data_IF_465291957808
#
_entry.id   IF_465291957808
#
_cell.length_a   1.000
_cell.length_b   1.000
_cell.length_c   1.000
_cell.angle_alpha   90.00
_cell.angle_beta   90.00
_cell.angle_gamma   90.00
#
_symmetry.space_group_name_H-M   'P 1'
#
loop_
_entity.id
_entity.type
_entity.pdbx_description
1 polymer ?
#
# COMPACT_ATOMS: atom_id res chain seq x y z
N UNK A 1 46.10 36.99 46.89
CA UNK A 1 45.39 36.36 45.65
C UNK A 1 44.55 36.72 44.74
N UNK A 2 44.57 37.49 43.58
CA UNK A 2 44.44 38.62 42.86
C UNK A 2 42.94 37.97 42.36
N UNK A 3 41.51 38.38 43.38
CA UNK A 3 40.18 38.25 43.15
C UNK A 3 39.64 38.50 41.71
N UNK A 4 40.66 40.11 41.20
CA UNK A 4 40.60 40.59 39.79
C UNK A 4 40.79 39.62 38.53
N UNK A 5 41.90 39.07 39.12
CA UNK A 5 42.35 38.13 37.82
C UNK A 5 41.43 36.41 37.64
N UNK A 6 40.26 36.35 38.81
CA UNK A 6 39.68 35.27 38.85
C UNK A 6 38.78 35.80 37.99
N UNK A 7 38.15 37.09 38.53
CA UNK A 7 37.03 37.40 37.97
C UNK A 7 36.92 37.91 36.37
N UNK A 8 38.47 38.23 35.63
CA UNK A 8 38.48 38.15 34.48
C UNK A 8 38.26 36.89 33.55
N UNK A 9 38.72 35.50 34.27
CA UNK A 9 38.45 34.33 33.58
C UNK A 9 37.30 33.79 33.67
N UNK A 10 36.36 34.26 34.44
CA UNK A 10 34.71 34.28 34.90
C UNK A 10 33.66 34.57 33.74
N UNK A 11 34.83 36.01 33.38
CA UNK A 11 33.69 36.80 32.68
C UNK A 11 34.38 36.14 31.09
N UNK A 12 35.54 36.08 30.81
CA UNK A 12 35.77 34.96 29.24
C UNK A 12 35.11 33.45 28.93
N UNK A 13 34.65 32.99 29.90
CA UNK A 13 33.63 31.97 29.70
C UNK A 13 32.63 32.11 29.27
N UNK A 14 31.69 33.50 29.60
CA UNK A 14 30.20 33.34 29.23
C UNK A 14 30.30 34.05 27.71
N UNK A 15 31.26 34.61 26.78
CA UNK A 15 31.59 34.67 25.64
C UNK A 15 31.68 34.24 24.98
N UNK A 16 32.03 32.24 24.88
CA UNK A 16 31.64 31.71 24.31
C UNK A 16 30.52 30.62 24.49
N UNK A 17 29.36 31.66 24.02
CA UNK A 17 27.96 31.35 24.00
C UNK A 17 27.54 30.93 22.49
N UNK A 18 27.52 29.84 22.66
CA UNK A 18 27.01 29.54 21.03
C UNK A 18 26.78 30.25 20.16
N UNK A 19 27.80 29.96 18.98
CA UNK A 19 27.46 29.76 17.36
C UNK A 19 26.42 28.82 17.18
N UNK A 20 25.12 29.25 17.17
CA UNK A 20 24.00 28.51 16.60
C UNK A 20 24.61 28.45 15.27
N UNK A 21 25.15 27.21 14.42
CA UNK A 21 25.28 27.13 13.10
C UNK A 21 24.29 26.79 12.94
N UNK A 22 23.70 28.07 12.05
CA UNK A 22 22.23 27.42 11.33
C UNK A 22 22.56 26.98 10.26
N UNK A 23 23.07 25.36 10.30
CA UNK A 23 22.82 24.35 8.94
C UNK A 23 21.19 24.35 8.95
N UNK A 24 21.50 25.01 7.88
CA UNK A 24 19.92 25.20 7.12
C UNK A 24 20.37 24.09 5.82
N UNK A 25 20.60 22.31 6.79
CA UNK A 25 21.09 21.77 5.40
C UNK A 25 19.28 21.32 5.09
N UNK A 26 18.82 21.77 4.15
CA UNK A 26 17.95 21.59 3.11
C UNK A 26 17.44 20.51 3.27
N UNK A 27 16.92 19.71 4.72
CA UNK A 27 16.26 18.30 4.79
C UNK A 27 15.21 18.43 4.14
N UNK A 28 15.66 17.72 3.04
CA UNK A 28 14.32 17.01 1.69
C UNK A 28 14.21 16.24 2.56
N UNK A 29 12.81 16.48 3.05
CA UNK A 29 11.57 15.69 3.07
C UNK A 29 11.80 14.41 2.94
N UNK A 30 12.61 13.45 2.50
CA UNK A 30 12.91 12.12 2.15
C UNK A 30 11.41 11.85 3.36
N UNK A 31 10.20 11.54 2.77
CA UNK A 31 9.34 10.63 3.79
C UNK A 31 10.17 9.27 3.46
N UNK A 32 10.84 8.90 4.67
CA UNK A 32 11.00 7.91 5.04
C UNK A 32 9.88 7.34 5.01
N UNK A 33 9.42 6.27 4.22
CA UNK A 33 8.44 5.36 3.76
C UNK A 33 8.59 4.36 4.55
N UNK A 34 9.71 4.21 5.99
CA UNK A 34 9.56 3.17 6.75
C UNK A 34 8.84 3.07 6.97
N UNK A 35 8.23 1.87 7.54
CA UNK A 35 6.88 0.93 8.02
C UNK A 35 5.74 1.49 7.75
N UNK A 36 5.44 2.34 6.58
CA UNK A 36 4.13 2.41 6.19
C UNK A 36 3.47 0.94 5.73
N UNK A 37 2.07 1.04 6.59
CA UNK A 37 1.07 -0.39 6.39
C UNK A 37 1.06 -0.75 4.35
N UNK A 38 1.50 -1.63 4.47
CA UNK A 38 1.62 -2.38 2.79
C UNK A 38 0.69 -3.89 3.10
N UNK A 39 -0.31 -3.97 2.10
CA UNK A 39 -0.56 -5.04 1.95
C UNK A 39 -1.43 -5.16 0.22
N UNK A 40 -1.59 -6.65 0.36
CA UNK A 40 -1.56 -6.68 -1.61
C UNK A 40 -2.98 -8.21 -0.95
N UNK A 41 -3.68 -8.03 -1.71
CA UNK A 41 -5.08 -9.41 -1.43
C UNK A 41 -5.97 -8.92 -2.50
N UNK A 42 -6.66 -10.02 -2.50
CA UNK A 42 -8.20 -9.31 -3.27
C UNK A 42 -9.59 -8.35 -2.20
N UNK A 43 -9.54 -7.37 -3.04
CA UNK A 43 -10.72 -6.56 -2.55
C UNK A 43 -12.54 -7.20 -3.11
N UNK A 44 -13.21 -6.69 -1.94
CA UNK A 44 -14.80 -7.14 -1.92
C UNK A 44 -15.14 -6.11 -2.96
N UNK A 45 -15.38 -5.74 -3.94
CA UNK A 45 -16.70 -5.17 -4.15
C UNK A 45 -18.17 -4.90 -4.13
N UNK A 46 -18.20 -3.62 -3.57
CA UNK A 46 -19.53 -3.61 -2.64
C UNK A 46 -20.74 -3.58 -3.59
N UNK A 47 -22.08 -3.83 -3.15
CA UNK A 47 -22.86 -4.36 -4.54
C UNK A 47 -24.29 -4.30 -2.97
N UNK A 48 -25.28 -3.57 -3.57
CA UNK A 48 -26.48 -3.64 -2.60
C UNK A 48 -26.94 -4.81 -2.13
N UNK A 49 -26.55 -6.24 -2.60
CA UNK A 49 -27.07 -7.28 -2.62
C UNK A 49 -25.95 -8.33 -0.91
N UNK A 50 -25.36 -7.20 -0.58
CA UNK A 50 -24.12 -7.75 0.45
C UNK A 50 -25.01 -7.07 1.99
N UNK A 51 -25.84 -8.05 2.03
CA UNK A 51 -26.67 -7.01 3.37
C UNK A 51 -25.98 -7.30 4.74
N UNK A 52 -24.84 -7.77 4.91
CA UNK A 52 -24.00 -8.01 6.09
C UNK A 52 -23.42 -6.92 5.84
N UNK A 53 -23.01 -6.14 5.20
CA UNK A 53 -22.25 -5.47 4.82
C UNK A 53 -22.59 -4.01 4.97
N UNK A 54 -21.90 -3.14 6.08
CA UNK A 54 -22.89 -1.53 6.11
C UNK A 54 -22.71 -0.78 5.02
N UNK A 55 -23.48 -0.31 4.23
CA UNK A 55 -24.10 0.43 3.10
C UNK A 55 -22.85 1.53 2.87
N UNK A 56 -22.40 1.54 1.93
CA UNK A 56 -21.19 3.00 1.30
C UNK A 56 -21.73 3.40 0.20
N UNK A 57 -21.54 4.78 0.00
CA UNK A 57 -22.29 5.98 -1.32
C UNK A 57 -21.01 5.09 -2.51
N UNK A 58 -21.65 4.36 -2.88
CA UNK A 58 -21.21 3.58 -4.49
C UNK A 58 -20.06 4.61 -5.08
N UNK A 59 -20.49 6.15 -5.31
CA UNK A 59 -20.35 7.03 -5.64
C UNK A 59 -18.69 7.68 -5.25
N UNK A 60 -19.24 7.24 -3.67
CA UNK A 60 -17.62 7.83 -3.20
C UNK A 60 -16.42 6.82 -3.44
N UNK A 61 -14.99 7.93 -3.00
CA UNK A 61 -14.08 7.33 -2.90
C UNK A 61 -13.12 6.60 -1.64
N UNK A 62 -14.40 6.01 -1.00
CA UNK A 62 -14.04 5.58 0.47
C UNK A 62 -14.63 4.25 0.62
N UNK A 63 -13.38 3.39 1.54
CA UNK A 63 -13.54 2.16 1.28
C UNK A 63 -13.71 1.21 3.55
N UNK A 64 -13.77 0.54 3.25
CA UNK A 64 -13.97 -0.07 4.35
C UNK A 64 -12.85 -1.41 4.38
N UNK A 65 -11.79 -1.65 5.62
CA UNK A 65 -10.30 -1.75 5.93
C UNK A 65 -10.94 -1.99 7.45
N UNK A 66 -9.77 -3.38 7.75
CA UNK A 66 -10.01 -4.26 8.92
C UNK A 66 -9.06 -3.62 9.73
N UNK A 67 -7.92 -2.98 9.61
CA UNK A 67 -7.04 -2.44 10.37
C UNK A 67 -6.82 -0.90 10.68
N UNK A 68 -6.83 -0.90 9.75
CA UNK A 68 -6.67 0.98 9.02
C UNK A 68 -7.92 1.79 10.04
N UNK A 69 -7.21 2.80 10.52
CA UNK A 69 -8.17 3.55 11.16
C UNK A 69 -8.83 4.50 10.06
N UNK A 70 -10.33 4.91 10.68
CA UNK A 70 -10.99 5.76 9.84
C UNK A 70 -10.45 7.65 9.74
N UNK A 71 -10.27 7.68 8.80
CA UNK A 71 -9.82 8.84 8.54
C UNK A 71 -8.58 8.27 7.82
N UNK A 72 -7.77 7.82 7.71
CA UNK A 72 -6.83 6.81 7.02
C UNK A 72 -6.40 7.18 5.75
N UNK A 73 -6.17 7.86 5.22
CA UNK A 73 -5.83 8.15 3.65
C UNK A 73 -5.04 6.67 2.84
N UNK A 74 -5.33 6.25 1.69
CA UNK A 74 -4.62 5.12 0.89
C UNK A 74 -4.23 5.18 -0.24
N UNK A 75 -3.48 4.92 -0.62
CA UNK A 75 -3.10 4.75 -2.01
C UNK A 75 -3.67 3.15 -2.47
N UNK A 76 -4.52 3.26 -3.19
CA UNK A 76 -5.28 1.60 -3.95
C UNK A 76 -4.63 1.97 -5.34
N UNK A 77 -3.44 0.64 -5.31
CA UNK A 77 -3.31 0.17 -6.89
C UNK A 77 -3.66 -1.38 -7.66
N UNK A 78 -4.20 -1.15 -8.84
CA UNK A 78 -4.72 -2.55 -9.69
C UNK A 78 -2.80 -2.62 -9.92
N UNK A 79 -2.57 -3.49 -9.54
CA UNK A 79 -0.93 -4.08 -10.10
C UNK A 79 -0.93 -4.58 -11.59
N UNK A 80 -2.31 -4.82 -12.34
CA UNK A 80 -1.79 -5.20 -13.57
C UNK A 80 -1.65 -4.35 -14.66
N UNK A 81 -2.15 -2.83 -14.49
CA UNK A 81 -2.19 -2.37 -15.32
C UNK A 81 -1.37 -0.93 -14.59
N UNK A 82 -1.12 -0.88 -13.23
CA UNK A 82 -0.16 0.49 -12.13
C UNK A 82 -1.31 1.59 -11.88
N UNK A 83 -2.36 1.52 -12.73
CA UNK A 83 -3.54 2.58 -12.79
C UNK A 83 -3.89 2.53 -10.42
N UNK A 84 -3.40 3.87 -10.33
CA UNK A 84 -4.17 3.98 -8.69
C UNK A 84 -4.62 5.44 -8.45
N UNK A 85 -5.06 5.59 -7.18
CA UNK A 85 -5.94 6.37 -6.67
C UNK A 85 -5.74 6.34 -5.22
N UNK A 86 -5.88 7.11 -4.74
CA UNK A 86 -6.01 7.50 -3.06
C UNK A 86 -7.46 7.48 -2.87
N UNK A 87 -8.01 7.03 -1.63
CA UNK A 87 -9.19 6.83 -1.35
C UNK A 87 -9.04 6.88 0.58
N UNK A 88 -10.28 7.53 1.17
CA UNK A 88 -10.41 7.38 2.68
C UNK A 88 -11.14 6.16 3.15
N UNK A 89 -10.15 5.64 4.08
CA UNK A 89 -10.66 4.99 5.46
C UNK A 89 -12.09 5.18 5.62
N UNK A 90 -13.41 5.16 5.60
CA UNK A 90 -14.56 5.28 6.16
C UNK A 90 -15.37 4.56 7.54
N UNK A 91 -14.24 2.97 7.47
CA UNK A 91 -14.21 2.42 8.55
C UNK A 91 -13.80 1.16 8.88
N UNK A 92 -13.01 0.72 10.19
CA UNK A 92 -12.37 -0.56 10.33
C UNK A 92 -13.56 -1.66 11.69
N UNK A 93 -14.44 -1.31 11.39
CA UNK A 93 -16.06 -1.64 12.41
C UNK A 93 -16.62 -2.64 11.29
N UNK A 94 -16.04 -2.91 10.18
CA UNK A 94 -17.30 -3.57 9.39
C UNK A 94 -16.58 -4.88 9.07
N UNK A 95 -17.57 -6.06 9.50
CA UNK A 95 -17.51 -7.62 9.66
C UNK A 95 -17.32 -7.94 8.46
N UNK A 96 -16.34 -8.63 7.66
CA UNK A 96 -16.22 -9.16 6.36
C UNK A 96 -15.10 -10.56 6.47
N UNK A 97 -15.50 -11.11 5.48
CA UNK A 97 -14.63 -12.09 5.28
C UNK A 97 -13.56 -12.03 5.44
N UNK A 98 -11.85 -12.47 6.09
CA UNK A 98 -10.87 -12.20 6.10
C UNK A 98 -9.84 -12.67 4.60
N UNK A 99 -10.49 -13.20 3.99
CA UNK A 99 -10.17 -13.59 2.67
C UNK A 99 -10.07 -11.89 1.65
N UNK A 100 -10.70 -11.39 2.13
CA UNK A 100 -10.81 -9.96 1.64
C UNK A 100 -9.89 -8.94 2.41
N UNK A 101 -9.00 -8.17 1.69
CA UNK A 101 -8.44 -7.30 2.66
C UNK A 101 -9.05 -6.08 2.26
N UNK A 102 -10.05 -5.57 1.51
CA UNK A 102 -10.42 -4.44 1.91
C UNK A 102 -12.03 -4.69 1.19
N UNK A 103 -12.72 -3.71 1.51
CA UNK A 103 -14.13 -3.18 0.82
C UNK A 103 -13.91 -1.94 -0.12
N UNK A 104 -14.70 -1.96 -1.37
CA UNK A 104 -14.13 -0.86 -2.47
C UNK A 104 -15.61 -0.71 -3.27
N UNK A 105 -15.81 0.62 -3.65
CA UNK A 105 -17.07 1.28 -3.65
C UNK A 105 -16.61 0.63 -5.68
N UNK A 106 -17.68 1.20 -6.49
CA UNK A 106 -17.89 0.99 -7.56
C UNK A 106 -16.82 1.41 -8.24
N UNK A 107 -17.00 3.16 -7.56
CA UNK A 107 -16.58 3.83 -8.31
C UNK A 107 -14.97 3.33 -8.37
N UNK A 108 -14.40 3.15 -7.33
CA UNK A 108 -13.26 2.94 -6.97
C UNK A 108 -12.22 1.46 -8.02
N UNK A 109 -13.43 0.46 -8.38
CA UNK A 109 -13.10 -0.64 -9.11
C UNK A 109 -13.00 -0.26 -9.82
N UNK A 110 -14.16 0.45 -11.19
CA UNK A 110 -14.20 1.50 -12.02
C UNK A 110 -13.07 1.78 -12.84
N UNK A 111 -12.28 3.14 -11.93
CA UNK A 111 -11.42 3.91 -12.05
C UNK A 111 -10.22 3.37 -12.25
N UNK A 112 -9.86 2.20 -11.02
CA UNK A 112 -9.09 0.92 -10.82
C UNK A 112 -9.04 0.00 -12.51
N UNK A 113 -10.07 -0.07 -13.20
CA UNK A 113 -10.11 -1.03 -14.50
C UNK A 113 -9.76 -2.49 -13.67
N UNK A 114 -10.46 -2.63 -12.34
CA UNK A 114 -10.30 -3.98 -12.00
C UNK A 114 -11.08 -5.22 -12.63
N UNK A 115 -10.57 -6.16 -12.92
CA UNK A 115 -11.50 -7.05 -13.11
C UNK A 115 -12.40 -7.69 -11.94
N UNK A 116 -13.69 -8.14 -11.96
CA UNK A 116 -14.72 -8.31 -11.21
C UNK A 116 -14.56 -9.40 -10.57
N UNK A 117 -14.30 -10.64 -11.72
CA UNK A 117 -13.73 -11.49 -11.38
C UNK A 117 -12.72 -11.93 -10.46
N UNK A 118 -11.16 -11.29 -10.87
CA UNK A 118 -10.42 -11.30 -10.26
C UNK A 118 -9.93 -9.57 -9.18
N UNK A 119 -10.65 -9.07 -8.51
CA UNK A 119 -10.28 -7.68 -8.22
C UNK A 119 -9.25 -7.81 -7.20
N UNK A 120 -7.97 -8.06 -7.29
CA UNK A 120 -6.51 -8.12 -7.11
C UNK A 120 -6.29 -6.71 -6.62
N UNK A 121 -5.61 -5.90 -5.29
CA UNK A 121 -4.91 -4.77 -5.19
C UNK A 121 -3.95 -4.64 -4.12
N UNK A 122 -3.52 -3.78 -4.21
CA UNK A 122 -2.21 -3.17 -3.66
C UNK A 122 -2.54 -1.83 -2.87
N UNK A 123 -2.91 -2.12 -1.18
CA UNK A 123 -2.94 -0.57 -0.69
C UNK A 123 -1.86 -0.83 0.39
N UNK A 124 -1.36 0.90 0.48
CA UNK A 124 0.16 1.55 1.02
C UNK A 124 -0.83 2.49 1.81
N UNK A 125 -0.98 2.62 2.70
CA UNK A 125 -0.74 4.13 4.07
C UNK A 125 -0.15 5.10 3.73
N UNK A 126 -0.85 6.12 3.17
CA UNK A 126 -0.32 7.49 2.69
C UNK A 126 -0.25 8.26 4.48
N UNK A 127 -1.39 8.81 5.03
CA UNK A 127 -1.32 9.19 6.25
C UNK A 127 -2.57 8.47 6.73
N UNK A 128 -2.20 9.00 8.14
CA UNK A 128 -3.17 8.02 9.46
C UNK A 128 -4.22 8.96 9.26
N UNK A 129 -4.53 10.48 9.20
CA UNK A 129 -5.24 11.29 9.04
C UNK A 129 -5.50 11.56 8.45
N UNK A 130 -6.61 12.10 7.66
CA UNK A 130 -7.51 12.96 6.35
C UNK A 130 -7.05 14.23 6.75
N UNK A 131 -6.10 15.11 7.09
CA UNK A 131 -6.03 16.05 7.02
C UNK A 131 -4.07 16.22 6.49
N UNK A 132 -4.42 16.11 4.94
CA UNK A 132 -3.34 16.12 3.77
C UNK A 132 -4.16 17.69 3.48
N UNK A 133 -3.41 18.45 3.99
CA UNK A 133 -3.24 19.57 3.20
C UNK A 133 -2.63 19.77 2.31
N UNK A 134 -3.55 19.58 0.72
CA UNK A 134 -2.44 20.08 -0.22
C UNK A 134 -2.35 21.01 0.12
N UNK A 135 -0.77 21.93 -0.22
CA UNK A 135 0.02 23.05 0.41
C UNK A 135 -0.17 23.31 -1.30
N UNK A 136 -1.22 24.59 -1.26
CA UNK A 136 -1.61 24.93 -2.56
C UNK A 136 -0.14 25.15 -3.69
N UNK A 137 0.50 24.54 -4.97
CA UNK A 137 1.38 25.14 -5.28
C UNK A 137 1.43 26.48 -5.24
N UNK A 138 2.33 27.47 -4.98
CA UNK A 138 2.52 28.45 -4.85
C UNK A 138 3.24 28.74 -6.54
N UNK A 139 2.56 29.09 -7.00
CA UNK A 139 2.85 29.60 -8.30
C UNK A 139 3.94 30.58 -8.65
N UNK A 140 5.16 30.43 -9.01
CA UNK A 140 5.95 31.85 -8.79
C UNK A 140 5.53 32.84 -10.12
N UNK A 141 5.64 33.84 -9.51
CA UNK A 141 5.56 35.05 -10.21
C UNK A 141 6.12 35.19 -11.33
N UNK A 142 6.93 34.78 -11.81
CA UNK A 142 7.75 34.08 -13.14
C UNK A 142 6.80 33.72 -13.58
N UNK A 143 6.12 32.45 -13.59
CA UNK A 143 5.53 31.12 -14.23
C UNK A 143 3.99 32.23 -14.61
N UNK A 144 3.75 32.99 -13.73
CA UNK A 144 2.44 33.47 -14.45
C UNK A 144 2.71 34.58 -14.83
N UNK A 145 3.69 35.23 -15.57
CA UNK A 145 4.40 36.33 -16.83
C UNK A 145 4.95 35.19 -17.78
N UNK A 146 4.91 34.19 -17.50
CA UNK A 146 5.36 33.68 -18.80
C UNK A 146 3.85 32.75 -19.71
N UNK A 147 2.97 33.12 -18.70
CA UNK A 147 1.61 32.16 -19.38
C UNK A 147 0.82 33.42 -19.35
N UNK A 148 0.98 34.51 -19.43
CA UNK A 148 -0.06 35.94 -19.97
C UNK A 148 1.05 36.50 -21.36
N UNK A 149 2.47 35.99 -21.41
CA UNK A 149 2.74 36.50 -22.85
C UNK A 149 3.11 35.17 -23.70
N UNK A 150 2.22 34.00 -23.65
CA UNK A 150 1.94 32.89 -24.45
C UNK A 150 1.16 33.23 -25.59
N UNK A 151 1.08 33.80 -27.10
CA UNK A 151 0.32 33.86 -27.72
C UNK A 151 -0.87 32.56 -27.58
N UNK A 152 -1.75 33.33 -27.86
CA UNK A 152 -3.03 32.53 -28.38
C UNK A 152 -3.29 31.86 -29.63
N UNK A 153 -2.74 32.72 -30.46
CA UNK A 153 -3.17 32.00 -31.78
C UNK A 153 -1.90 31.18 -32.15
N UNK A 154 -1.14 30.53 -32.07
CA UNK A 154 -0.70 29.03 -32.48
C UNK A 154 -0.52 27.83 -32.24
N UNK A 155 -1.74 27.35 -31.03
CA UNK A 155 -1.54 26.41 -30.99
C UNK A 155 -2.52 25.41 -32.26
N UNK A 156 -1.85 24.73 -32.99
CA UNK A 156 -2.51 23.70 -34.14
C UNK A 156 -2.64 22.66 -32.66
N UNK A 157 -4.18 22.60 -32.41
CA UNK A 157 -4.73 21.31 -31.92
C UNK A 157 -4.46 20.09 -33.19
N UNK A 158 -3.09 19.83 -33.23
CA UNK A 158 -2.97 18.22 -33.89
C UNK A 158 -3.70 17.14 -32.57
N UNK A 159 -4.63 16.57 -32.62
CA UNK A 159 -4.95 15.35 -32.68
C UNK A 159 -4.09 14.10 -32.13
N UNK A 160 -3.23 14.43 -31.36
CA UNK A 160 -2.61 13.06 -30.64
C UNK A 160 -3.72 12.23 -30.45
N UNK A 161 -4.39 12.01 -30.53
CA UNK A 161 -5.36 10.17 -30.67
C UNK A 161 -4.99 9.43 -32.13
N UNK A 162 -3.59 9.93 -32.52
CA UNK A 162 -3.50 8.77 -33.59
C UNK A 162 -2.45 8.39 -32.68
N UNK A 163 -2.11 8.10 -31.49
CA UNK A 163 -1.25 6.89 -31.33
C UNK A 163 -1.62 5.72 -31.81
N UNK A 164 -1.53 5.00 -32.88
CA UNK A 164 -2.07 3.45 -32.94
C UNK A 164 -1.74 3.23 -32.02
N UNK A 165 -2.58 2.59 -30.82
CA UNK A 165 -2.85 1.66 -30.02
C UNK A 165 -1.87 0.30 -30.42
N UNK A 166 -0.56 0.05 -30.44
CA UNK A 166 -0.29 -0.95 -30.12
C UNK A 166 -1.10 -1.67 -29.67
N UNK A 167 -1.67 -3.17 -30.34
CA UNK A 167 -2.39 -4.28 -29.78
C UNK A 167 -1.28 -4.60 -28.76
N UNK A 168 -1.79 -4.57 -27.31
CA UNK A 168 -1.16 -5.49 -26.19
C UNK A 168 -1.46 -7.00 -27.04
N UNK A 169 -0.44 -7.59 -27.40
CA UNK A 169 -1.00 -9.17 -27.21
C UNK A 169 -1.60 -9.69 -25.35
N UNK A 170 -2.75 -9.58 -25.83
CA UNK A 170 -3.53 -10.39 -24.70
C UNK A 170 -2.68 -11.60 -24.43
N UNK A 171 -1.76 -11.51 -23.35
CA UNK A 171 -1.41 -12.63 -22.90
C UNK A 171 -2.23 -13.68 -22.39
N UNK A 172 -2.68 -14.70 -22.62
CA UNK A 172 -3.74 -15.34 -21.84
C UNK A 172 -3.27 -15.39 -20.26
N UNK A 173 -4.28 -14.82 -19.52
CA UNK A 173 -4.04 -14.17 -17.81
C UNK A 173 -3.78 -15.59 -17.20
N UNK A 174 -2.97 -16.21 -16.93
CA UNK A 174 -3.33 -17.20 -16.03
C UNK A 174 -3.90 -17.15 -14.67
N UNK A 175 -4.72 -17.46 -14.25
CA UNK A 175 -5.09 -17.42 -12.64
C UNK A 175 -3.92 -18.32 -12.07
N UNK A 176 -3.23 -17.31 -11.41
CA UNK A 176 -2.33 -17.77 -10.62
C UNK A 176 -1.49 -17.19 -9.21
N UNK A 177 -2.49 -17.61 -7.94
CA UNK A 177 -1.94 -17.31 -6.82
C UNK A 177 -1.15 -18.41 -5.62
N UNK A 178 -0.75 -18.12 -4.60
CA UNK A 178 -0.05 -18.70 -3.81
C UNK A 178 -0.52 -18.11 -2.56
N UNK A 179 -0.80 -18.61 -1.07
CA UNK A 179 -0.95 -18.14 0.33
C UNK A 179 0.61 -18.38 0.93
N UNK A 180 0.52 -17.21 1.37
CA UNK A 180 1.94 -16.99 2.06
C UNK A 180 1.73 -17.33 3.64
N UNK A 181 1.90 -18.12 4.51
CA UNK A 181 1.84 -18.97 5.42
C UNK A 181 2.49 -17.71 6.88
N UNK A 182 3.87 -17.60 6.48
CA UNK A 182 4.95 -17.38 7.09
C UNK A 182 6.11 -17.29 6.35
N UNK A 183 7.25 -16.12 7.10
CA UNK A 183 8.65 -15.95 7.09
C UNK A 183 9.29 -16.72 8.17
N UNK A 184 10.07 -17.49 7.87
CA UNK A 184 10.87 -17.75 8.83
C UNK A 184 12.33 -17.82 8.54
N UNK A 185 13.24 -17.41 10.26
CA UNK A 185 14.61 -17.22 9.95
C UNK A 185 15.28 -18.61 9.84
N UNK A 186 14.76 -19.83 10.48
CA UNK A 186 15.66 -21.22 10.09
C UNK A 186 14.70 -22.22 9.18
N UNK A 187 15.69 -22.96 8.55
CA UNK A 187 14.76 -24.09 7.51
C UNK A 187 14.20 -24.92 8.22
N UNK A 188 14.79 -25.54 9.43
CA UNK A 188 14.07 -26.25 10.19
C UNK A 188 12.46 -26.03 10.65
N UNK A 189 12.48 -24.81 11.43
CA UNK A 189 11.38 -24.39 12.04
C UNK A 189 10.29 -24.30 10.61
N UNK A 190 10.96 -24.18 9.44
CA UNK A 190 9.82 -24.00 8.45
C UNK A 190 9.26 -25.24 7.71
N UNK A 191 10.26 -26.27 8.11
CA UNK A 191 10.04 -27.81 7.83
C UNK A 191 9.25 -28.11 8.96
N UNK A 192 9.26 -28.00 10.35
CA UNK A 192 8.28 -28.30 11.14
C UNK A 192 6.94 -28.01 11.10
N UNK A 193 6.87 -26.55 11.00
CA UNK A 193 5.93 -25.60 10.21
C UNK A 193 4.46 -26.32 9.21
N UNK A 194 5.71 -26.54 8.28
CA UNK A 194 5.26 -27.50 6.95
C UNK A 194 4.28 -28.36 7.23
N UNK A 195 4.81 -29.52 7.89
CA UNK A 195 5.01 -30.85 8.49
C UNK A 195 3.42 -30.75 9.31
N UNK A 196 3.54 -29.86 10.28
CA UNK A 196 2.16 -29.52 11.08
C UNK A 196 0.93 -29.30 10.04
N UNK A 197 1.42 -28.59 9.76
CA UNK A 197 -0.21 -27.96 8.38
C UNK A 197 -0.43 -29.13 7.78
N UNK A 198 0.28 -30.23 7.05
CA UNK A 198 0.04 -30.94 6.56
C UNK A 198 -0.26 -31.80 7.14
N UNK A 199 -0.25 -32.36 8.62
CA UNK A 199 -1.05 -33.15 9.31
C UNK A 199 -2.37 -32.69 9.82
N UNK A 200 -2.21 -31.38 10.23
CA UNK A 200 -3.29 -30.77 10.65
C UNK A 200 -4.77 -30.08 9.47
N UNK A 201 -4.22 -30.00 8.53
CA UNK A 201 -4.93 -29.34 7.39
C UNK A 201 -5.34 -29.88 6.34
N UNK A 202 -4.63 -31.15 6.16
CA UNK A 202 -4.74 -32.10 5.47
C UNK A 202 -4.56 -30.99 3.83
N UNK A 203 -3.90 -30.12 4.03
CA UNK A 203 -3.24 -29.77 2.57
C UNK A 203 -2.09 -30.46 1.91
N UNK A 204 -2.25 -30.59 0.51
CA UNK A 204 -1.10 -31.18 0.02
C UNK A 204 -0.04 -30.67 -1.24
N UNK A 205 -0.49 -29.20 -1.28
CA UNK A 205 0.30 -28.35 -2.21
C UNK A 205 0.97 -27.09 -1.32
N UNK A 206 1.95 -27.45 -0.35
CA UNK A 206 2.85 -27.22 0.74
C UNK A 206 4.06 -26.91 -0.10
N UNK A 207 4.78 -26.00 -0.16
CA UNK A 207 6.38 -25.62 -0.44
C UNK A 207 6.98 -24.02 0.45
N UNK A 208 7.86 -24.34 0.50
CA UNK A 208 9.43 -23.67 1.00
C UNK A 208 10.09 -23.57 0.35
N UNK A 209 10.22 -22.11 0.08
CA UNK A 209 11.10 -21.13 -0.74
C UNK A 209 11.96 -20.45 -0.41
N UNK A 210 13.61 -20.67 -0.24
CA UNK A 210 14.33 -20.02 0.49
C UNK A 210 14.55 -18.62 -0.53
N UNK A 211 14.54 -17.37 0.33
CA UNK A 211 14.44 -16.30 -0.04
C UNK A 211 15.84 -15.31 -0.12
N UNK A 212 15.99 -16.20 1.16
CA UNK A 212 17.68 -16.02 1.50
C UNK A 212 18.44 -16.29 2.43
N UNK A 213 19.95 -16.67 2.68
CA UNK A 213 20.15 -17.34 3.95
C UNK A 213 19.57 -17.55 5.30
N UNK A 214 18.99 -16.88 5.73
CA UNK A 214 17.91 -16.77 6.66
C UNK A 214 16.63 -16.46 6.20
N UNK A 215 16.07 -16.31 5.35
CA UNK A 215 14.78 -16.10 4.98
C UNK A 215 13.98 -17.40 4.35
N UNK A 216 13.55 -18.31 5.00
CA UNK A 216 12.36 -19.49 4.29
C UNK A 216 11.01 -19.23 4.22
N UNK A 217 10.61 -18.92 3.34
CA UNK A 217 8.61 -18.58 3.24
C UNK A 217 8.22 -19.84 3.02
N UNK A 218 7.13 -20.26 3.57
CA UNK A 218 6.65 -21.44 3.92
C UNK A 218 5.23 -20.56 2.61
N UNK A 219 4.64 -21.28 1.63
CA UNK A 219 3.69 -21.24 0.52
C UNK A 219 3.03 -22.22 0.76
N UNK A 220 1.24 -22.13 0.39
CA UNK A 220 0.51 -22.94 0.33
C UNK A 220 -0.25 -22.57 -1.25
N UNK A 221 0.03 -23.61 -2.54
CA UNK A 221 -0.49 -23.27 -3.57
C UNK A 221 0.90 -24.23 -4.86
N UNK A 222 0.40 -23.35 -5.81
CA UNK A 222 0.06 -22.63 -6.65
C UNK A 222 -1.58 -22.57 -6.75
N UNK A 223 -2.43 -21.98 -7.19
CA UNK A 223 -3.63 -22.10 -7.05
C UNK A 223 -4.46 -21.60 -8.42
N UNK A 224 -5.21 -22.47 -8.53
CA UNK A 224 -5.35 -21.96 -10.41
C UNK A 224 -7.18 -21.26 -10.82
N UNK A 225 -7.66 -21.12 -9.60
CA UNK A 225 -9.00 -20.55 -9.32
C UNK A 225 -8.79 -19.93 -7.89
N UNK A 226 -10.28 -18.91 -8.05
CA UNK A 226 -10.40 -18.55 -6.21
C UNK A 226 -10.88 -19.21 -5.80
N UNK A 227 -11.84 -20.00 -6.22
CA UNK A 227 -12.85 -21.28 -5.25
C UNK A 227 -12.19 -21.49 -4.21
N UNK A 228 -11.24 -22.41 -4.75
CA UNK A 228 -10.18 -23.19 -3.76
C UNK A 228 -9.34 -22.75 -3.11
N UNK A 229 -8.48 -21.06 -3.58
CA UNK A 229 -7.69 -20.39 -3.03
C UNK A 229 -8.49 -19.75 -1.76
N UNK A 230 -9.86 -18.80 -1.92
CA UNK A 230 -10.74 -18.66 -0.80
C UNK A 230 -10.98 -19.87 0.41
N UNK A 231 -11.45 -20.92 -0.35
CA UNK A 231 -11.55 -22.27 0.91
C UNK A 231 -10.13 -22.45 1.86
N UNK A 232 -9.22 -22.65 0.93
CA UNK A 232 -7.97 -22.97 1.46
C UNK A 232 -7.99 -21.89 2.74
N UNK A 233 -7.73 -20.45 2.11
CA UNK A 233 -7.63 -19.92 2.72
C UNK A 233 -8.52 -19.30 4.52
N UNK A 234 -9.97 -19.71 4.18
CA UNK A 234 -10.52 -19.80 5.18
C UNK A 234 -10.52 -21.05 6.03
N UNK A 235 -10.22 -21.89 6.00
CA UNK A 235 -9.84 -23.24 6.75
C UNK A 235 -8.44 -23.04 7.50
N UNK A 236 -7.58 -22.03 6.35
CA UNK A 236 -6.39 -21.90 7.17
C UNK A 236 -6.45 -21.24 8.33
N UNK A 237 -7.49 -19.83 8.15
CA UNK A 237 -8.16 -19.19 9.23
C UNK A 237 -8.34 -19.90 11.00
N UNK A 238 -8.86 -21.19 10.63
CA UNK A 238 -9.37 -21.74 11.61
C UNK A 238 -8.43 -22.40 12.80
N UNK A 239 -7.30 -22.52 11.87
CA UNK A 239 -6.22 -22.71 13.05
C UNK A 239 -4.97 -21.46 12.74
N UNK A 240 -5.87 -20.35 13.38
CA UNK A 240 -5.41 -19.00 13.87
C UNK A 240 -4.23 -18.38 13.57
N UNK A 241 -3.37 -18.54 12.15
CA UNK A 241 -2.78 -17.73 11.46
C UNK A 241 -3.57 -16.64 11.28
N UNK A 242 -2.61 -15.50 11.97
CA UNK A 242 -3.56 -14.15 11.88
C UNK A 242 -2.88 -13.39 10.65
N UNK A 243 -1.49 -13.99 9.69
CA UNK A 243 -1.05 -12.70 8.89
C UNK A 243 -0.97 -13.71 7.55
N UNK A 244 -1.39 -13.98 7.18
CA UNK A 244 -2.00 -14.83 5.75
C UNK A 244 -1.68 -14.10 4.83
N UNK A 245 -1.06 -13.95 3.75
CA UNK A 245 -1.07 -13.06 2.09
C UNK A 245 -1.27 -13.79 1.51
N UNK A 246 -2.30 -12.84 0.21
CA UNK A 246 -2.33 -14.21 -0.61
C UNK A 246 -1.05 -12.90 -1.30
N UNK A 247 -0.13 -13.90 -2.46
CA UNK A 247 0.48 -13.34 -3.68
C UNK A 247 -0.04 -13.77 -5.06
N UNK A 248 0.27 -12.71 -5.84
CA UNK A 248 0.22 -13.13 -7.04
C UNK A 248 1.09 -13.97 -7.50
N UNK A 249 1.52 -15.12 -8.01
CA UNK A 249 2.39 -15.82 -8.84
C UNK A 249 2.89 -15.18 -10.24
N UNK A 250 4.34 -15.03 -10.46
CA UNK A 250 4.08 -14.40 -11.32
C UNK A 250 5.14 -15.10 -12.76
#
# INVERSE_FOLDING_TARGET
>A
MNYKLILIIFFTFFVYGCEQSSNNKNKKLSFEIENKYKNAGFALIYNDDLKDIKKIEPRSLNIYHKTLKKKSMVKITNPENGISLIAEVKSNKVKFSNFYNSVLTSRIAETLVLDKSEPYVSIVLISKDSTFIAKKAKTFEEESKVAEKAPIDGIQINDLNHKKSKKKIVKNKVFSYSIKVADFYYKDTAKIMLARIKKEASIKNLKIIELSKTKYRLLIGPFNDIKSLKDTFENMNLFNFENLEILKNV
#
